data_IF_825628623359
#
_entry.id   IF_825628623359
#
_cell.length_a   1.000
_cell.length_b   1.000
_cell.length_c   1.000
_cell.angle_alpha   90.00
_cell.angle_beta   90.00
_cell.angle_gamma   90.00
#
_symmetry.space_group_name_H-M   'P 1'
#
loop_
_entity.id
_entity.type
_entity.pdbx_description
1 polymer ?
#
# COMPACT_ATOMS: atom_id res chain seq x y z
N UNK A 1 -19.62 20.43 4.62
CA UNK A 1 -18.44 19.80 4.18
C UNK A 1 -17.43 18.77 5.49
N UNK A 2 -16.85 18.30 5.46
CA UNK A 2 -16.24 17.87 6.54
C UNK A 2 -14.56 17.57 6.11
N UNK A 3 -13.52 17.79 6.69
CA UNK A 3 -12.23 18.14 5.91
C UNK A 3 -11.47 16.49 7.12
N UNK A 4 -11.65 16.12 6.73
CA UNK A 4 -10.47 14.82 7.13
C UNK A 4 -9.36 14.58 6.90
N UNK A 5 -8.58 14.28 7.84
CA UNK A 5 -6.88 14.72 7.53
C UNK A 5 -6.60 13.31 6.94
N UNK A 6 -6.11 13.02 5.72
CA UNK A 6 -5.84 12.19 4.84
C UNK A 6 -4.12 11.52 5.20
N UNK A 7 -3.64 12.44 5.90
CA UNK A 7 -2.03 12.28 6.05
C UNK A 7 -1.46 12.03 7.74
N UNK A 8 -0.82 11.12 7.52
CA UNK A 8 -0.34 10.06 8.42
C UNK A 8 0.54 11.62 9.37
N UNK A 9 -0.25 12.26 10.21
CA UNK A 9 0.64 12.96 11.10
C UNK A 9 0.30 12.53 12.68
N UNK A 10 1.34 12.97 13.56
CA UNK A 10 1.50 12.15 14.86
C UNK A 10 0.23 12.07 15.94
N UNK A 11 -0.30 13.21 15.18
CA UNK A 11 -2.21 13.17 15.62
C UNK A 11 -3.14 13.55 14.78
N UNK A 12 -4.26 12.04 14.50
CA UNK A 12 -4.99 11.91 13.80
C UNK A 12 -5.96 12.83 13.79
N UNK A 13 -6.50 14.01 12.65
CA UNK A 13 -7.60 14.97 12.91
C UNK A 13 -8.32 14.88 12.43
N UNK A 14 -9.75 14.68 12.58
CA UNK A 14 -10.97 14.43 12.02
C UNK A 14 -11.41 16.15 11.93
N UNK A 15 -11.73 16.83 11.33
CA UNK A 15 -12.30 17.95 10.90
C UNK A 15 -14.03 17.91 10.99
N UNK A 16 -15.31 18.20 11.80
CA UNK A 16 -16.08 17.75 10.66
C UNK A 16 -16.78 19.25 11.03
N UNK A 17 -17.41 20.05 9.43
CA UNK A 17 -17.85 20.93 8.92
C UNK A 17 -17.18 21.68 8.67
N UNK A 18 -17.41 23.10 7.99
CA UNK A 18 -16.98 23.94 7.20
C UNK A 18 -16.10 24.86 8.67
N UNK A 19 -16.13 24.59 9.80
CA UNK A 19 -15.27 25.33 10.60
C UNK A 19 -13.60 24.36 10.99
N UNK A 20 -12.95 24.85 10.31
CA UNK A 20 -11.41 24.57 10.42
C UNK A 20 -10.91 24.54 11.40
N UNK A 21 -11.48 25.16 12.36
CA UNK A 21 -11.06 24.97 13.91
C UNK A 21 -11.13 24.12 14.79
N UNK A 22 -12.34 23.23 14.98
CA UNK A 22 -12.73 21.63 15.18
C UNK A 22 -12.30 20.63 14.50
N UNK A 23 -10.65 20.66 15.46
CA UNK A 23 -10.06 19.42 15.19
C UNK A 23 -10.75 18.34 16.02
N UNK A 24 -11.13 17.60 16.12
CA UNK A 24 -11.10 16.36 16.71
C UNK A 24 -10.20 15.50 16.48
N UNK A 25 -9.05 15.48 17.79
CA UNK A 25 -7.91 14.87 17.92
C UNK A 25 -8.38 13.66 18.39
N UNK A 26 -8.18 12.63 17.57
CA UNK A 26 -8.27 11.17 18.23
C UNK A 26 -7.15 11.50 19.26
N UNK A 27 -7.26 11.50 20.45
CA UNK A 27 -6.39 11.29 21.70
C UNK A 27 -5.94 9.96 21.50
N UNK A 28 -4.71 9.34 21.18
CA UNK A 28 -4.51 8.14 20.91
C UNK A 28 -3.33 7.99 21.61
N UNK A 29 -3.33 6.86 22.99
CA UNK A 29 -2.86 6.63 23.74
C UNK A 29 -2.54 4.82 23.34
N UNK A 30 -0.90 4.30 24.04
CA UNK A 30 -0.63 3.12 24.28
C UNK A 30 -1.74 2.65 25.15
N UNK A 31 -1.86 1.45 24.92
CA UNK A 31 -2.74 0.67 26.37
C UNK A 31 -1.81 0.13 27.08
N UNK A 32 -1.39 0.34 28.28
CA UNK A 32 -0.94 -1.28 29.28
C UNK A 32 -2.10 -2.01 29.71
N UNK A 33 -2.41 -3.42 29.29
CA UNK A 33 -3.80 -4.21 29.30
C UNK A 33 -3.05 -5.25 30.53
N UNK A 34 -3.52 -5.81 31.25
CA UNK A 34 -2.95 -7.35 32.09
C UNK A 34 -4.61 -8.36 32.12
N UNK A 35 -3.82 -9.36 32.02
CA UNK A 35 -4.57 -10.72 31.72
C UNK A 35 -4.80 -11.02 30.18
N UNK A 36 -5.76 -11.99 29.79
CA UNK A 36 -5.79 -12.51 28.24
C UNK A 36 -5.89 -11.33 27.64
N UNK A 37 -6.48 -9.73 27.69
CA UNK A 37 -6.26 -8.72 27.12
C UNK A 37 -4.45 -8.52 26.42
N UNK A 38 -4.30 -8.95 27.00
CA UNK A 38 -2.28 -8.58 27.26
C UNK A 38 -1.92 -9.44 25.94
N UNK A 39 -2.26 -10.80 25.49
CA UNK A 39 -1.55 -11.76 24.66
C UNK A 39 -2.98 -10.99 23.46
N UNK A 40 -3.86 -10.41 23.26
CA UNK A 40 -4.73 -10.10 22.57
C UNK A 40 -3.85 -8.81 21.77
N UNK A 41 -3.63 -7.28 22.83
CA UNK A 41 -2.95 -6.66 22.88
C UNK A 41 -1.51 -6.88 21.75
N UNK A 42 -0.49 -7.71 22.40
CA UNK A 42 0.89 -8.17 21.72
C UNK A 42 0.29 -9.02 20.41
N UNK A 43 -0.97 -9.14 20.19
CA UNK A 43 -0.72 -9.40 18.51
C UNK A 43 -1.18 -8.17 17.68
N UNK A 44 -1.72 -6.91 18.98
CA UNK A 44 -1.69 -5.50 18.41
C UNK A 44 -0.35 -4.75 18.43
N UNK A 45 0.51 -4.90 17.61
CA UNK A 45 1.74 -4.33 18.34
C UNK A 45 1.39 -3.02 18.16
N UNK A 46 0.85 -2.52 17.11
CA UNK A 46 0.44 -0.67 16.73
C UNK A 46 -0.63 -0.32 17.17
N UNK A 47 -1.71 -1.46 17.79
CA UNK A 47 -2.97 -1.12 18.08
C UNK A 47 -3.18 0.12 18.70
N UNK A 48 -3.54 1.09 18.54
CA UNK A 48 -4.34 2.37 19.60
C UNK A 48 -5.74 2.40 19.88
N UNK A 49 -6.05 2.61 21.06
CA UNK A 49 -7.56 2.80 20.88
C UNK A 49 -8.09 3.99 21.96
N UNK A 50 -8.79 4.53 21.84
CA UNK A 50 -9.71 5.81 22.20
C UNK A 50 -9.93 5.32 24.08
N UNK A 51 -9.82 6.81 24.49
CA UNK A 51 -9.96 6.52 26.11
C UNK A 51 -11.59 5.92 26.23
N UNK A 52 -12.16 6.87 25.35
CA UNK A 52 -13.83 6.90 25.35
C UNK A 52 -14.43 5.26 25.50
N UNK A 53 -13.68 4.76 25.11
CA UNK A 53 -14.11 3.11 24.96
C UNK A 53 -14.16 1.88 26.33
N UNK A 54 -15.09 1.38 27.24
CA UNK A 54 -15.11 1.01 27.34
C UNK A 54 -14.54 -0.89 27.70
N UNK A 55 -14.17 -1.24 28.55
CA UNK A 55 -13.23 -2.76 28.57
C UNK A 55 -14.21 -3.20 27.91
N UNK A 56 -15.56 -3.91 27.79
CA UNK A 56 -16.00 -4.71 27.34
C UNK A 56 -16.12 -4.25 25.49
N UNK A 57 -16.75 -3.17 25.42
CA UNK A 57 -16.23 -2.88 23.84
C UNK A 57 -14.85 -2.80 23.20
N UNK A 58 -13.34 -2.69 23.90
CA UNK A 58 -12.58 -3.22 23.68
C UNK A 58 -12.37 -4.15 23.64
N UNK A 59 -12.41 -5.61 24.39
CA UNK A 59 -12.82 -6.47 24.05
C UNK A 59 -13.39 -7.09 23.11
N UNK A 60 -14.62 -6.91 22.51
CA UNK A 60 -15.63 -6.94 21.12
C UNK A 60 -14.80 -6.66 19.98
N UNK A 61 -14.03 -5.52 20.10
CA UNK A 61 -13.40 -5.34 18.80
C UNK A 61 -12.14 -6.40 18.31
N UNK A 62 -11.45 -6.46 20.04
CA UNK A 62 -9.77 -7.27 19.81
C UNK A 62 -10.41 -9.10 19.30
N UNK A 63 -11.47 -9.51 20.00
CA UNK A 63 -12.37 -10.36 19.43
C UNK A 63 -13.18 -10.62 17.88
N UNK A 64 -13.60 -8.90 17.09
CA UNK A 64 -13.39 -8.98 16.09
C UNK A 64 -12.47 -8.88 15.21
N UNK A 65 -11.20 -8.51 15.26
CA UNK A 65 -10.06 -8.50 14.43
C UNK A 65 -9.26 -10.23 14.74
N UNK A 66 -9.29 -10.35 16.01
CA UNK A 66 -8.48 -11.81 15.63
C UNK A 66 -9.84 -12.96 14.93
N UNK A 67 -11.02 -12.56 14.78
CA UNK A 67 -11.77 -13.28 14.18
C UNK A 67 -11.52 -12.90 12.22
N UNK A 68 -11.29 -11.80 12.25
CA UNK A 68 -10.89 -11.80 10.89
C UNK A 68 -9.33 -11.54 10.61
N UNK A 69 -8.31 -12.11 11.44
CA UNK A 69 -7.30 -11.50 11.25
C UNK A 69 -6.35 -12.01 10.34
N UNK A 70 -6.95 -12.47 8.87
CA UNK A 70 -6.27 -13.04 7.56
C UNK A 70 -6.78 -11.99 6.52
N UNK A 71 -7.83 -10.72 7.17
CA UNK A 71 -7.64 -9.88 6.14
C UNK A 71 -6.77 -8.73 6.75
N UNK A 72 -6.06 -8.61 7.81
CA UNK A 72 -5.46 -7.90 8.11
C UNK A 72 -3.76 -8.33 7.88
N UNK A 73 -2.75 -6.96 7.39
CA UNK A 73 -1.48 -7.07 7.28
C UNK A 73 -0.50 -7.19 8.17
N UNK A 74 -0.61 -8.25 9.06
CA UNK A 74 0.07 -8.12 10.36
C UNK A 74 0.84 -9.21 10.19
N UNK A 75 2.28 -8.99 10.38
CA UNK A 75 3.68 -9.80 10.50
C UNK A 75 4.34 -9.23 9.51
N UNK A 76 5.25 -10.57 8.93
CA UNK A 76 6.20 -11.15 7.96
C UNK A 76 5.45 -10.87 6.60
N UNK A 77 4.73 -12.07 6.72
CA UNK A 77 3.84 -11.59 5.21
C UNK A 77 2.73 -10.88 5.06
N UNK A 78 3.18 -9.82 4.50
CA UNK A 78 1.63 -8.53 4.50
C UNK A 78 1.38 -8.47 2.96
N UNK A 79 1.26 -9.19 2.41
CA UNK A 79 1.02 -9.86 0.91
C UNK A 79 -0.37 -10.71 0.76
N UNK A 80 -1.34 -9.88 0.38
CA UNK A 80 -2.26 -10.45 -0.27
C UNK A 80 -2.62 -10.63 -1.89
N UNK A 81 -3.36 -11.50 -2.24
CA UNK A 81 -3.11 -12.07 -3.67
C UNK A 81 -4.42 -12.25 -3.54
N UNK A 82 -4.54 -10.95 -5.23
CA UNK A 82 -5.89 -11.47 -5.62
C UNK A 82 -6.20 -12.57 -6.40
N UNK A 83 -7.27 -13.51 -6.53
CA UNK A 83 -7.14 -14.76 -7.80
C UNK A 83 -8.17 -14.31 -8.66
N UNK A 84 -7.64 -14.44 -9.87
CA UNK A 84 -8.76 -14.28 -11.24
C UNK A 84 -9.13 -12.96 -11.48
N UNK A 85 -8.16 -11.86 -11.43
CA UNK A 85 -8.69 -10.54 -11.96
C UNK A 85 -7.03 -10.36 -12.35
N UNK A 86 -6.24 -11.21 -13.96
CA UNK A 86 -5.43 -10.72 -13.99
C UNK A 86 -5.54 -9.81 -15.15
N UNK A 87 -4.77 -8.76 -15.01
CA UNK A 87 -5.01 -7.50 -15.54
C UNK A 87 -4.35 -7.76 -16.87
N UNK A 88 -4.57 -7.75 -18.26
CA UNK A 88 -4.07 -7.00 -19.36
C UNK A 88 -3.49 -5.86 -19.79
N UNK A 89 -2.52 -5.63 -20.21
CA UNK A 89 -1.88 -4.46 -20.95
C UNK A 89 -1.69 -4.64 -22.25
N UNK A 90 -2.60 -3.36 -22.66
CA UNK A 90 -2.79 -3.34 -24.39
C UNK A 90 -2.11 -2.08 -25.08
N UNK A 91 -0.91 -2.48 -25.84
CA UNK A 91 0.07 -1.82 -26.48
C UNK A 91 -0.84 -1.19 -27.66
N UNK A 92 -0.41 0.04 -28.03
CA UNK A 92 -0.77 0.42 -29.12
C UNK A 92 0.52 0.52 -30.34
N UNK A 93 1.27 -0.66 -29.90
CA UNK A 93 2.13 -0.54 -31.52
C UNK A 93 2.15 -2.38 -31.21
N UNK A 94 2.32 -3.24 -32.29
CA UNK A 94 2.66 -4.47 -32.65
C UNK A 94 4.07 -4.87 -32.51
N UNK A 95 4.78 -6.17 -32.55
CA UNK A 95 5.94 -6.45 -32.55
C UNK A 95 5.95 -6.28 -33.83
N UNK A 96 7.34 -5.99 -34.77
CA UNK A 96 8.34 -5.78 -33.60
C UNK A 96 8.21 -4.79 -33.20
N UNK A 97 8.68 -4.05 -31.66
CA UNK A 97 8.23 -3.39 -31.20
C UNK A 97 9.68 -2.30 -31.24
N UNK A 98 9.33 -1.13 -31.08
CA UNK A 98 9.96 -0.06 -30.59
C UNK A 98 11.26 -0.37 -30.00
N UNK A 99 12.78 0.06 -30.46
CA UNK A 99 14.32 0.13 -29.87
C UNK A 99 13.80 0.20 -28.75
N UNK A 100 13.30 1.67 -28.38
CA UNK A 100 13.09 2.35 -26.82
C UNK A 100 12.69 0.77 -25.96
N UNK A 101 11.93 -0.12 -26.12
CA UNK A 101 11.75 -0.89 -25.19
C UNK A 101 12.94 -1.82 -24.84
N UNK A 102 14.00 -1.72 -25.70
CA UNK A 102 15.38 -3.09 -25.09
C UNK A 102 15.88 -2.01 -24.76
N UNK A 103 15.63 -1.33 -23.65
CA UNK A 103 16.69 -0.45 -22.72
C UNK A 103 17.58 -1.06 -21.87
N UNK A 104 19.42 -1.00 -21.88
CA UNK A 104 20.15 -0.95 -21.23
C UNK A 104 20.13 -1.21 -19.24
N UNK A 105 20.47 -1.63 -18.76
CA UNK A 105 20.42 -1.32 -17.12
C UNK A 105 21.43 0.05 -17.18
N UNK A 106 21.00 0.67 -16.07
CA UNK A 106 21.57 2.18 -16.15
C UNK A 106 22.58 1.62 -14.96
N UNK A 107 24.24 1.90 -15.73
CA UNK A 107 25.16 2.42 -14.54
C UNK A 107 24.72 2.62 -12.80
N UNK A 108 25.34 1.57 -12.46
CA UNK A 108 25.21 1.30 -11.01
C UNK A 108 26.28 1.55 -9.79
N UNK A 109 26.74 2.40 -9.20
CA UNK A 109 27.83 1.97 -8.03
C UNK A 109 27.56 0.20 -7.24
N UNK A 110 29.00 0.01 -6.63
CA UNK A 110 28.79 -1.45 -6.09
C UNK A 110 27.65 -0.92 -4.97
N UNK A 111 27.76 -0.14 -4.39
CA UNK A 111 26.49 0.15 -3.28
C UNK A 111 25.45 0.01 -3.94
N UNK A 112 24.82 0.90 -5.01
CA UNK A 112 23.64 0.68 -5.31
C UNK A 112 23.23 -0.79 -6.03
N UNK A 113 24.48 -1.57 -7.02
CA UNK A 113 24.18 -2.89 -7.44
C UNK A 113 23.67 -3.42 -5.44
N UNK A 114 24.19 -3.91 -4.77
CA UNK A 114 24.02 -4.15 -3.38
C UNK A 114 22.72 -4.03 -3.54
N UNK A 115 22.18 -2.96 -3.22
CA UNK A 115 20.97 -2.66 -2.21
C UNK A 115 19.85 -2.94 -3.31
N UNK A 116 20.12 -3.08 -5.17
CA UNK A 116 19.31 -3.17 -6.25
C UNK A 116 18.90 -4.75 -6.05
N UNK A 117 20.31 -5.88 -5.65
CA UNK A 117 20.01 -7.07 -5.43
C UNK A 117 19.50 -7.71 -4.18
N UNK A 118 19.28 -6.39 -2.87
CA UNK A 118 18.59 -7.02 -1.97
C UNK A 118 17.08 -6.70 -2.28
N UNK A 119 17.02 -5.83 -2.70
CA UNK A 119 15.28 -5.81 -2.96
C UNK A 119 14.91 -6.64 -4.31
N UNK A 120 15.55 -7.18 -5.10
CA UNK A 120 15.31 -8.09 -6.38
C UNK A 120 14.92 -9.98 -5.57
N UNK A 121 15.90 -9.93 -4.60
CA UNK A 121 15.76 -11.34 -3.54
C UNK A 121 14.49 -10.92 -2.71
N UNK A 122 14.11 -9.91 -2.27
CA UNK A 122 13.13 -9.47 -1.22
C UNK A 122 11.83 -9.92 -2.13
N UNK A 123 11.85 -9.48 -3.72
CA UNK A 123 10.49 -9.42 -4.42
C UNK A 123 10.54 -10.96 -4.85
N UNK A 124 11.36 -11.78 -4.95
CA UNK A 124 11.57 -12.90 -5.40
C UNK A 124 10.92 -13.95 -4.47
N UNK A 125 11.68 -13.77 -3.12
CA UNK A 125 10.98 -14.56 -1.29
C UNK A 125 9.48 -13.94 -1.57
N UNK A 126 9.10 -12.95 -1.51
CA UNK A 126 7.68 -13.05 -1.65
C UNK A 126 6.63 -12.68 -2.92
N UNK A 127 7.00 -13.60 -3.94
CA UNK A 127 6.94 -14.12 -5.47
C UNK A 127 5.45 -13.00 -5.87
N UNK A 128 6.68 -12.22 -5.73
CA UNK A 128 6.21 -10.61 -6.46
C UNK A 128 6.57 -10.26 -8.13
N UNK A 129 8.01 -11.32 -8.34
CA UNK A 129 8.59 -10.95 -9.65
C UNK A 129 9.11 -12.38 -9.64
N UNK A 130 9.57 -13.11 -11.24
CA UNK A 130 9.88 -14.51 -10.98
C UNK A 130 11.41 -14.30 -12.23
N UNK A 131 11.87 -15.23 -12.15
CA UNK A 131 13.33 -15.19 -13.11
C UNK A 131 12.95 -15.70 -14.50
N UNK A 132 13.11 -14.75 -15.63
CA UNK A 132 12.14 -15.54 -16.90
C UNK A 132 13.46 -16.47 -17.18
N UNK A 133 13.01 -17.82 -18.47
CA UNK A 133 13.69 -18.13 -18.58
C UNK A 133 14.76 -18.53 -19.46
N UNK A 134 16.17 -19.11 -19.55
CA UNK A 134 17.21 -18.72 -20.67
C UNK A 134 16.96 -18.90 -21.82
N UNK A 135 15.76 -19.65 -22.35
CA UNK A 135 15.23 -19.88 -23.33
C UNK A 135 13.81 -19.07 -23.64
N UNK A 136 13.89 -17.91 -23.12
CA UNK A 136 12.34 -17.39 -23.80
C UNK A 136 13.08 -15.93 -24.13
N UNK A 137 11.93 -15.92 -25.15
CA UNK A 137 12.64 -14.41 -25.79
C UNK A 137 11.44 -13.33 -25.20
N UNK A 138 12.86 -12.22 -24.83
CA UNK A 138 12.35 -10.90 -23.72
C UNK A 138 12.56 -9.84 -24.93
N UNK A 139 10.82 -9.73 -25.25
CA UNK A 139 11.08 -8.26 -26.20
C UNK A 139 11.18 -6.99 -25.81
N UNK A 140 10.65 -7.04 -24.80
CA UNK A 140 10.31 -5.70 -23.73
C UNK A 140 11.44 -5.80 -23.00
N UNK A 141 12.05 -4.81 -22.46
CA UNK A 141 12.74 -4.51 -21.01
C UNK A 141 12.96 -3.36 -20.32
N UNK A 142 12.67 -3.56 -19.36
CA UNK A 142 12.84 -2.02 -18.47
C UNK A 142 13.98 -1.74 -17.49
N UNK A 143 14.34 -0.93 -17.48
CA UNK A 143 15.50 -0.75 -16.38
C UNK A 143 15.27 -0.13 -15.35
N UNK A 144 15.82 -0.54 -14.28
CA UNK A 144 15.66 -0.48 -12.90
C UNK A 144 16.80 0.99 -12.12
N UNK A 145 16.15 1.46 -11.15
CA UNK A 145 17.69 2.29 -10.31
C UNK A 145 17.00 2.53 -8.95
N UNK A 146 17.78 2.60 -8.41
CA UNK A 146 17.68 3.18 -6.69
C UNK A 146 17.11 4.47 -6.39
N UNK A 147 16.11 4.89 -5.50
CA UNK A 147 15.84 6.29 -4.99
C UNK A 147 15.96 6.63 -3.80
N UNK A 148 16.90 6.89 -3.07
CA UNK A 148 17.19 7.07 -2.10
C UNK A 148 16.30 8.04 -1.11
N UNK A 149 15.40 7.99 0.38
CA UNK A 149 14.73 8.96 1.19
C UNK A 149 14.90 8.68 2.11
N UNK A 150 15.80 9.76 3.14
CA UNK A 150 15.99 9.82 4.62
C UNK A 150 16.31 8.44 5.23
N UNK A 151 17.84 8.07 4.61
CA UNK A 151 18.47 6.86 4.91
C UNK A 151 17.61 5.40 4.05
N UNK A 152 16.47 5.41 3.44
CA UNK A 152 16.23 3.82 3.12
C UNK A 152 15.91 4.35 1.56
N UNK A 153 16.43 3.29 1.32
CA UNK A 153 16.51 2.16 -0.78
C UNK A 153 14.87 2.10 -0.83
N UNK A 154 14.94 2.53 -2.30
CA UNK A 154 13.69 1.89 -2.96
C UNK A 154 13.63 1.52 -4.41
N UNK A 155 13.28 0.27 -4.96
CA UNK A 155 13.87 -0.28 -6.25
C UNK A 155 12.43 0.44 -7.00
N UNK A 156 12.97 1.36 -8.34
CA UNK A 156 11.82 1.91 -8.98
C UNK A 156 12.44 1.49 -10.66
N UNK A 157 11.10 1.04 -11.24
CA UNK A 157 11.60 0.59 -12.37
C UNK A 157 11.09 1.90 -13.60
N UNK A 158 12.12 1.78 -14.57
CA UNK A 158 11.39 3.09 -15.51
C UNK A 158 10.89 2.97 -16.80
N UNK A 159 9.26 2.63 -16.42
CA UNK A 159 8.14 2.71 -17.04
C UNK A 159 8.20 3.59 -18.31
N UNK A 160 8.93 4.76 -18.39
CA UNK A 160 8.27 5.45 -19.32
C UNK A 160 8.34 5.66 -20.61
N UNK A 161 9.26 4.49 -21.13
CA UNK A 161 9.04 4.18 -22.43
C UNK A 161 8.00 3.09 -22.70
N UNK A 162 7.62 2.13 -21.61
CA UNK A 162 6.26 1.41 -22.40
C UNK A 162 5.49 2.00 -21.91
N UNK A 163 5.01 3.25 -21.06
CA UNK A 163 4.01 3.50 -20.90
C UNK A 163 3.26 4.77 -22.19
N UNK A 164 4.63 5.07 -22.78
CA UNK A 164 4.43 5.94 -23.96
C UNK A 164 3.46 5.56 -25.43
N UNK A 165 3.85 3.82 -25.15
CA UNK A 165 2.63 3.25 -25.98
C UNK A 165 1.87 2.08 -25.50
N UNK A 166 1.05 2.16 -24.22
CA UNK A 166 0.40 2.06 -23.32
C UNK A 166 -0.78 2.76 -23.83
N UNK A 167 -1.87 1.66 -24.13
CA UNK A 167 -3.22 2.11 -24.14
C UNK A 167 -4.08 2.50 -22.84
N UNK A 168 -4.21 3.30 -22.65
CA UNK A 168 -4.94 4.29 -21.89
C UNK A 168 -6.42 3.54 -20.58
N UNK A 169 -6.30 2.76 -20.02
CA UNK A 169 -7.77 2.03 -19.08
C UNK A 169 -8.39 3.52 -18.68
N UNK A 170 -9.55 3.53 -19.32
CA UNK A 170 -10.89 4.61 -18.82
C UNK A 170 -11.22 3.92 -17.54
N UNK A 171 -10.88 4.06 -16.19
CA UNK A 171 -10.92 3.46 -15.53
C UNK A 171 -11.26 5.27 -14.27
N UNK A 172 -12.35 5.61 -14.32
CA UNK A 172 -12.26 7.06 -13.56
C UNK A 172 -12.60 6.80 -12.60
N UNK A 173 -11.39 7.20 -11.76
CA UNK A 173 -10.98 7.53 -10.34
C UNK A 173 -12.30 8.39 -9.61
N UNK A 174 -13.05 8.39 -8.82
CA UNK A 174 -14.01 9.23 -7.93
C UNK A 174 -12.94 10.94 -7.67
N UNK A 175 -13.14 11.65 -8.27
CA UNK A 175 -13.38 12.73 -7.36
C UNK A 175 -13.27 12.76 -5.79
N UNK A 176 -12.43 13.19 -4.74
CA UNK A 176 -12.63 13.78 -3.57
C UNK A 176 -13.62 14.41 -3.02
N UNK A 177 -14.30 15.39 -4.04
CA UNK A 177 -15.40 15.63 -3.09
C UNK A 177 -16.41 15.06 -3.33
N UNK A 178 -16.63 13.97 -4.59
CA UNK A 178 -17.55 13.58 -4.54
C UNK A 178 -17.98 12.29 -3.87
N UNK A 179 -16.57 11.60 -3.61
CA UNK A 179 -16.86 10.71 -2.34
C UNK A 179 -17.11 11.19 -0.84
N UNK A 180 -16.43 12.23 -0.70
CA UNK A 180 -16.76 13.00 0.87
C UNK A 180 -18.29 13.34 0.87
N UNK A 181 -19.01 13.82 -0.40
CA UNK A 181 -20.56 14.00 -0.19
C UNK A 181 -21.45 12.67 -0.24
N UNK A 182 -21.10 11.85 -0.17
CA UNK A 182 -21.75 10.41 0.37
C UNK A 182 -21.32 9.80 2.00
N UNK A 183 -20.37 10.36 2.23
CA UNK A 183 -19.57 10.15 3.40
C UNK A 183 -20.93 11.41 4.20
N UNK A 184 -20.98 12.58 4.02
CA UNK A 184 -21.70 13.70 4.80
C UNK A 184 -22.71 13.36 5.46
N UNK A 185 -24.12 12.44 4.89
CA UNK A 185 -24.70 11.37 6.24
C UNK A 185 -24.47 10.37 7.20
N UNK A 186 -23.34 9.83 6.84
CA UNK A 186 -22.57 8.56 7.86
C UNK A 186 -22.91 9.18 9.43
N UNK A 187 -22.83 8.34 9.97
CA UNK A 187 -23.33 8.47 11.59
C UNK A 187 -22.15 7.90 12.29
N UNK A 188 -21.48 6.87 11.42
CA UNK A 188 -20.32 5.91 11.79
C UNK A 188 -19.61 6.33 10.66
N UNK A 189 -18.17 6.58 10.95
CA UNK A 189 -16.81 6.45 9.77
C UNK A 189 -16.25 5.26 10.20
N UNK A 190 -15.40 4.40 8.96
CA UNK A 190 -14.48 3.76 9.15
C UNK A 190 -13.71 3.74 7.92
N UNK A 191 -12.35 4.23 8.31
CA UNK A 191 -10.88 4.30 6.84
C UNK A 191 -10.06 2.73 7.26
N UNK A 192 -9.89 2.17 6.02
CA UNK A 192 -9.35 1.22 6.13
C UNK A 192 -8.60 1.75 5.30
N UNK A 193 -7.24 1.03 5.20
CA UNK A 193 -6.13 0.91 3.87
C UNK A 193 -5.58 -0.10 3.78
N UNK A 194 -5.30 -0.50 2.46
CA UNK A 194 -4.97 -1.64 2.00
C UNK A 194 -3.73 -1.67 1.55
N UNK A 195 -2.51 -2.16 2.27
CA UNK A 195 -1.19 -2.35 2.35
C UNK A 195 -0.74 -3.20 0.66
N UNK A 196 0.48 -2.56 0.26
CA UNK A 196 1.28 -2.57 -1.28
C UNK A 196 0.14 -3.30 -2.18
N UNK A 197 -0.96 -2.79 -2.62
CA UNK A 197 -2.16 -3.48 -3.31
C UNK A 197 -1.63 -3.78 -4.67
N UNK A 198 -0.91 -3.51 -5.28
CA UNK A 198 -0.56 -3.46 -6.69
C UNK A 198 0.78 -5.21 -6.35
N UNK A 199 0.94 -5.87 -5.97
CA UNK A 199 2.20 -6.69 -5.50
C UNK A 199 1.97 -7.39 -5.84
N UNK A 200 0.87 -8.31 -6.01
CA UNK A 200 0.18 -9.52 -6.45
C UNK A 200 -0.90 -10.08 -6.65
N UNK A 201 -0.96 -9.82 -7.98
CA UNK A 201 -2.32 -10.10 -8.91
C UNK A 201 -2.51 -11.27 -9.60
#
# INVERSE_FOLDING_TARGET
MYVIDIYNSKKRHITIGTNKEKKLSLDIYQISAQGPLEELLNECIEGQFSTTLTSKQKLSLLKMLRKRRPAFAIGEEPLGRIRGNDIELYLDVESPYPTMFRRPPYPASLETRKEIEEHINELLGMDVITKIGHNEIVEITTPVLITWNYGNSRLCGDFRALHSYTKADRYPIPRIPHALDKLAKAKNITKMDCMKVSARI
#
